data_IF_818282717223
#
_entry.id   IF_818282717223
#
_cell.length_a   1.000
_cell.length_b   1.000
_cell.length_c   1.000
_cell.angle_alpha   90.00
_cell.angle_beta   90.00
_cell.angle_gamma   90.00
#
_symmetry.space_group_name_H-M   'P 1'
#
loop_
_entity.id
_entity.type
_entity.pdbx_description
1 polymer ?
#
# COMPACT_ATOMS: atom_id res chain seq x y z
N UNK A 1 17.72 2.90 -16.09
CA UNK A 1 16.83 1.65 -16.60
C UNK A 1 15.62 1.86 -15.19
N UNK A 2 14.58 1.13 -15.26
CA UNK A 2 13.10 1.14 -14.74
C UNK A 2 13.20 -0.10 -13.39
N UNK A 3 13.07 0.33 -11.95
CA UNK A 3 12.99 -0.93 -11.03
C UNK A 3 12.55 -1.93 -11.35
N UNK A 4 12.65 -2.92 -10.50
CA UNK A 4 11.63 -4.07 -10.68
C UNK A 4 10.42 -3.37 -9.85
N UNK A 5 10.75 -3.29 -8.64
CA UNK A 5 9.66 -2.96 -7.79
C UNK A 5 9.10 -1.59 -8.38
N UNK A 6 9.39 -0.90 -9.58
CA UNK A 6 8.67 0.48 -9.94
C UNK A 6 7.76 -0.64 -11.57
N UNK A 7 7.86 -2.03 -12.01
CA UNK A 7 7.17 -2.30 -12.92
C UNK A 7 5.91 -3.08 -12.11
N UNK A 8 6.56 -3.60 -10.60
CA UNK A 8 5.43 -4.17 -9.83
C UNK A 8 4.18 -3.27 -9.65
N UNK A 9 4.45 -2.02 -9.38
CA UNK A 9 3.69 -1.08 -8.82
C UNK A 9 2.78 -0.31 -10.28
N UNK A 10 3.64 -0.53 -11.39
CA UNK A 10 2.72 -0.11 -12.63
C UNK A 10 1.74 -1.08 -12.85
N UNK A 11 1.92 -2.44 -12.83
CA UNK A 11 1.01 -3.87 -13.08
C UNK A 11 0.16 -3.38 -11.83
N UNK A 12 0.37 -3.24 -10.27
CA UNK A 12 -0.50 -2.65 -9.23
C UNK A 12 -1.47 -1.59 -10.30
N UNK A 13 -1.31 -0.48 -10.20
CA UNK A 13 -2.10 0.58 -10.60
C UNK A 13 -3.34 0.23 -12.23
N UNK A 14 -2.44 -0.87 -13.27
CA UNK A 14 -3.04 -1.42 -14.18
C UNK A 14 -4.20 -2.28 -13.92
N UNK A 15 -3.87 -2.92 -12.84
CA UNK A 15 -5.17 -4.13 -12.25
C UNK A 15 -6.16 -2.78 -11.20
N UNK A 16 -6.00 -2.14 -10.77
CA UNK A 16 -6.88 -0.55 -10.32
C UNK A 16 -7.87 -0.14 -11.44
N UNK A 17 -7.11 0.02 -12.49
CA UNK A 17 -7.64 0.62 -13.68
C UNK A 17 -8.22 -0.03 -13.98
N UNK A 18 -8.30 -1.39 -14.52
CA UNK A 18 -9.27 -2.68 -14.72
C UNK A 18 -10.52 -2.68 -13.88
N UNK A 19 -10.23 -2.47 -12.66
CA UNK A 19 -11.06 -2.88 -11.95
C UNK A 19 -12.22 -1.72 -11.68
N UNK A 20 -11.82 -0.42 -11.65
CA UNK A 20 -12.49 0.67 -12.28
C UNK A 20 -13.27 0.62 -13.22
N UNK A 21 -12.92 0.10 -14.30
CA UNK A 21 -13.40 -0.10 -15.87
C UNK A 21 -14.63 -1.32 -15.62
N UNK A 22 -14.45 -2.08 -14.40
CA UNK A 22 -15.41 -3.37 -15.02
C UNK A 22 -14.43 -4.74 -15.84
N UNK A 23 -13.15 -4.49 -16.23
CA UNK A 23 -12.65 -5.16 -17.16
C UNK A 23 -11.97 -6.49 -15.93
N UNK A 24 -11.66 -6.06 -14.66
CA UNK A 24 -11.29 -7.02 -13.63
C UNK A 24 -12.36 -6.99 -12.30
N UNK A 25 -12.14 -8.41 -11.65
CA UNK A 25 -12.49 -8.34 -10.62
C UNK A 25 -11.93 -8.18 -9.02
N UNK A 26 -12.29 -8.16 -8.31
CA UNK A 26 -11.67 -8.07 -6.80
C UNK A 26 -10.97 -9.19 -6.38
N UNK A 27 -11.18 -10.44 -6.48
CA UNK A 27 -10.82 -11.99 -6.44
C UNK A 27 -9.49 -11.61 -7.08
N UNK A 28 -9.35 -11.38 -8.41
CA UNK A 28 -8.46 -11.68 -8.72
C UNK A 28 -7.34 -10.53 -8.71
N UNK A 29 -7.54 -8.95 -8.43
CA UNK A 29 -6.35 -8.37 -7.88
C UNK A 29 -5.86 -8.45 -6.20
N UNK A 30 -6.91 -9.41 -5.18
CA UNK A 30 -6.68 -9.61 -3.96
C UNK A 30 -5.16 -10.97 -4.77
N UNK A 31 -5.66 -11.76 -5.48
CA UNK A 31 -4.40 -12.95 -5.77
C UNK A 31 -3.91 -11.94 -6.55
N UNK A 32 -3.37 -11.60 -7.37
CA UNK A 32 -2.45 -10.28 -7.86
C UNK A 32 -1.33 -9.63 -6.94
N UNK A 33 -2.01 -9.23 -5.67
CA UNK A 33 -1.63 -8.41 -4.50
C UNK A 33 -0.92 -9.10 -3.65
N UNK A 34 -1.45 -10.24 -3.89
CA UNK A 34 -0.24 -11.72 -3.30
C UNK A 34 1.01 -11.68 -3.42
N UNK A 35 0.96 -12.39 -4.63
CA UNK A 35 1.78 -12.37 -5.81
C UNK A 35 3.42 -11.18 -5.76
N UNK A 36 2.04 -10.02 -5.74
CA UNK A 36 3.29 -8.50 -5.57
C UNK A 36 3.93 -8.45 -4.28
N UNK A 37 3.36 -8.98 -3.18
CA UNK A 37 4.17 -8.91 -1.90
C UNK A 37 4.84 -9.76 -1.84
N UNK A 38 4.91 -11.22 -2.13
CA UNK A 38 5.89 -12.11 -2.20
C UNK A 38 7.24 -11.71 -3.44
N UNK A 39 7.22 -11.30 -4.32
CA UNK A 39 8.41 -10.84 -5.92
C UNK A 39 8.33 -9.45 -5.04
N UNK A 40 8.25 -8.51 -4.14
CA UNK A 40 8.76 -7.62 -3.58
C UNK A 40 9.90 -7.82 -2.70
N UNK A 41 9.67 -8.96 -1.46
CA UNK A 41 9.77 -9.50 -0.27
C UNK A 41 11.35 -10.19 -1.15
N UNK A 42 11.63 -11.06 -2.27
CA UNK A 42 12.49 -11.05 -3.20
C UNK A 42 13.36 -9.73 -4.04
N UNK A 43 12.98 -9.09 -4.15
CA UNK A 43 13.51 -7.94 -4.62
C UNK A 43 14.40 -7.45 -3.40
N UNK A 44 13.38 -6.98 -2.55
CA UNK A 44 14.31 -6.17 -1.02
C UNK A 44 15.81 -7.52 -0.37
N UNK A 45 15.02 -8.77 -0.47
CA UNK A 45 16.18 -9.78 0.20
C UNK A 45 17.08 -9.37 -0.69
N UNK A 46 17.66 -9.81 -2.10
CA UNK A 46 18.50 -9.34 -2.54
C UNK A 46 19.02 -7.97 -2.53
N UNK A 47 18.61 -6.64 -2.77
CA UNK A 47 19.04 -5.58 -3.01
C UNK A 47 18.90 -4.81 -1.48
N UNK A 48 18.81 -5.45 -0.58
CA UNK A 48 18.15 -4.55 0.52
C UNK A 48 19.01 -3.17 0.53
N UNK A 49 20.39 -2.87 0.26
CA UNK A 49 21.22 -1.79 0.48
C UNK A 49 21.00 -0.79 -0.76
N UNK A 50 20.01 -1.10 -2.36
CA UNK A 50 20.04 -0.29 -2.54
C UNK A 50 18.53 -0.25 -3.78
N UNK A 51 17.43 -0.26 -2.72
CA UNK A 51 16.45 0.57 -2.78
C UNK A 51 16.63 2.24 -2.88
N UNK A 52 16.16 2.87 -4.09
CA UNK A 52 15.70 4.12 -4.04
C UNK A 52 14.44 5.02 -2.93
N UNK A 53 14.38 5.50 -2.48
CA UNK A 53 13.25 6.56 -1.96
C UNK A 53 12.06 6.18 -2.54
N UNK A 54 12.09 6.38 -4.12
CA UNK A 54 10.70 5.93 -4.66
C UNK A 54 10.69 4.33 -4.93
N UNK A 55 11.73 3.69 -4.68
CA UNK A 55 11.42 2.60 -4.71
C UNK A 55 10.91 1.44 -2.89
N UNK A 56 11.03 1.70 -2.31
CA UNK A 56 10.54 2.37 -0.95
C UNK A 56 9.02 2.62 -0.93
N UNK A 57 8.82 3.58 -1.84
CA UNK A 57 7.41 4.26 -1.84
C UNK A 57 6.50 2.88 -2.26
N UNK A 58 6.71 2.86 -3.97
CA UNK A 58 6.74 1.83 -4.62
C UNK A 58 6.22 0.33 -3.92
N UNK A 59 6.63 0.04 -3.27
CA UNK A 59 6.99 -1.26 -2.55
C UNK A 59 5.90 -1.24 -1.14
N UNK A 60 6.36 0.04 -0.60
CA UNK A 60 4.67 -0.21 0.18
C UNK A 60 3.36 -0.44 -0.23
N UNK A 61 2.93 -0.36 -1.44
CA UNK A 61 1.72 -0.11 -1.86
C UNK A 61 0.77 -1.96 -1.76
N UNK A 62 1.82 -2.29 -2.21
CA UNK A 62 0.96 -3.78 -2.32
C UNK A 62 0.73 -4.08 -0.49
N UNK A 63 1.43 -3.93 0.11
CA UNK A 63 1.44 -4.24 1.34
C UNK A 63 0.33 -3.35 2.10
N UNK A 64 0.19 -2.48 1.84
CA UNK A 64 -0.53 -1.27 2.60
C UNK A 64 -2.28 -2.04 1.72
N UNK A 65 -2.43 -2.35 0.83
CA UNK A 65 -3.72 -3.08 0.85
C UNK A 65 -4.24 -4.31 1.16
N UNK A 66 -2.81 -4.57 1.88
CA UNK A 66 -3.83 -5.87 2.86
C UNK A 66 -4.38 -5.36 4.15
N UNK A 67 -4.99 -6.42 4.92
CA UNK A 67 -5.77 -6.49 5.77
C UNK A 67 -4.85 -6.90 7.01
N UNK A 68 -3.72 -7.57 6.71
CA UNK A 68 -3.36 -8.54 7.76
C UNK A 68 -1.62 -7.47 8.68
N UNK A 69 -2.26 -7.24 9.65
CA UNK A 69 -1.08 -6.64 10.52
C UNK A 69 0.11 -6.36 10.04
N UNK A 70 0.70 -7.52 10.28
CA UNK A 70 2.24 -8.19 9.65
C UNK A 70 2.88 -7.34 8.67
N UNK A 71 1.91 -7.30 7.18
CA UNK A 71 1.77 -6.53 6.07
C UNK A 71 1.64 -5.39 6.00
N UNK A 72 0.86 -4.91 7.09
CA UNK A 72 0.94 -3.27 7.37
C UNK A 72 2.12 -2.49 8.02
N UNK A 73 2.64 -3.89 9.01
CA UNK A 73 3.59 -3.29 9.42
C UNK A 73 5.05 -3.12 8.41
N UNK A 74 5.15 -3.61 7.47
CA UNK A 74 6.05 -3.58 6.64
C UNK A 74 5.87 -2.45 5.46
N UNK A 75 4.39 -2.10 5.12
CA UNK A 75 3.92 -0.85 4.71
C UNK A 75 4.47 0.15 5.30
N UNK A 76 4.10 0.36 6.35
CA UNK A 76 4.44 1.30 7.38
C UNK A 76 6.27 1.59 7.60
N UNK A 77 7.18 0.40 7.64
CA UNK A 77 8.54 0.30 7.66
C UNK A 77 9.21 1.35 6.02
N UNK A 78 8.72 1.09 4.98
CA UNK A 78 9.20 0.89 3.59
C UNK A 78 8.45 2.22 3.52
N UNK A 79 6.88 2.95 3.65
CA UNK A 79 6.61 4.06 3.84
C UNK A 79 7.45 5.07 4.38
N UNK A 80 7.67 4.92 6.16
CA UNK A 80 8.74 6.21 7.01
C UNK A 80 10.18 5.88 6.01
N UNK A 81 10.75 4.92 5.43
CA UNK A 81 11.92 5.02 4.60
C UNK A 81 11.74 5.48 3.46
N UNK A 82 11.04 5.70 2.90
CA UNK A 82 10.52 6.89 1.50
C UNK A 82 10.46 8.04 1.99
N UNK A 83 10.14 8.44 3.12
CA UNK A 83 9.74 9.51 3.50
C UNK A 83 11.15 10.43 3.91
N UNK A 84 11.87 9.91 5.05
CA UNK A 84 13.39 9.39 5.42
C UNK A 84 14.13 9.77 4.19
N UNK A 85 14.22 9.40 3.15
CA UNK A 85 14.69 9.88 2.05
C UNK A 85 14.53 10.98 0.76
N UNK A 86 13.23 11.53 1.29
CA UNK A 86 12.67 13.02 0.54
C UNK A 86 11.40 12.77 -0.44
N UNK A 87 11.09 10.99 -0.54
CA UNK A 87 10.16 10.72 -1.53
C UNK A 87 9.08 11.97 -0.74
N UNK A 88 8.24 13.06 -1.88
CA UNK A 88 7.19 13.55 -1.35
C UNK A 88 5.76 13.18 -1.40
N UNK A 89 5.99 11.84 -1.71
CA UNK A 89 4.48 11.55 -1.56
C UNK A 89 4.43 10.29 -0.72
N UNK A 90 5.58 10.12 0.03
CA UNK A 90 5.88 9.19 1.18
C UNK A 90 4.53 9.29 2.20
N UNK A 91 4.71 10.87 2.64
CA UNK A 91 4.45 11.39 4.00
C UNK A 91 2.77 10.74 3.80
N UNK A 92 1.85 10.81 2.49
CA UNK A 92 0.40 10.85 1.94
C UNK A 92 0.17 9.43 2.68
N UNK A 93 0.91 8.33 2.13
CA UNK A 93 0.92 7.44 2.14
C UNK A 93 1.02 6.68 3.43
N UNK A 94 2.60 6.64 3.97
CA UNK A 94 2.73 6.97 5.59
C UNK A 94 1.14 7.11 6.50
N UNK A 95 0.75 8.43 6.66
CA UNK A 95 -0.58 8.54 7.02
C UNK A 95 -1.48 7.63 6.49
N UNK A 96 -1.79 6.91 5.72
CA UNK A 96 -2.79 6.57 5.03
C UNK A 96 -2.35 4.86 5.96
N UNK A 97 -1.70 4.45 5.63
CA UNK A 97 -1.06 2.59 6.57
C UNK A 97 -0.87 2.67 7.94
N UNK A 98 -0.94 4.34 8.91
CA UNK A 98 -1.00 4.24 10.00
C UNK A 98 -2.24 4.55 10.68
N UNK A 99 -3.35 4.44 9.96
CA UNK A 99 -4.73 4.62 9.89
C UNK A 99 -5.05 3.22 9.69
N UNK A 100 -4.85 2.75 8.44
CA UNK A 100 -5.06 1.21 8.60
C UNK A 100 -4.24 -0.13 9.61
N UNK A 101 -3.47 0.71 9.89
CA UNK A 101 -3.18 -0.09 11.32
C UNK A 101 -3.79 0.18 12.62
N UNK A 102 -4.58 1.50 12.67
CA UNK A 102 -5.38 1.50 13.91
C UNK A 102 -6.78 1.04 13.59
N UNK A 103 -7.16 0.93 12.50
CA UNK A 103 -8.25 0.38 12.38
C UNK A 103 -8.51 -1.69 12.41
N UNK A 104 -6.99 -1.77 12.30
CA UNK A 104 -6.36 -3.16 11.90
C UNK A 104 -6.67 -3.73 13.56
N UNK A 105 -6.48 -2.77 14.71
CA UNK A 105 -6.20 -3.14 16.15
C UNK A 105 -7.39 -2.84 16.43
N UNK A 106 -8.99 -2.47 16.01
CA UNK A 106 -9.90 -2.03 16.51
C UNK A 106 -10.08 -0.50 17.15
N UNK A 107 -9.02 -0.31 16.87
CA UNK A 107 -9.13 1.72 17.42
C UNK A 107 -9.11 2.77 16.47
N UNK A 108 -9.22 3.71 17.06
CA UNK A 108 -9.77 5.05 16.11
C UNK A 108 -8.31 5.51 15.02
N UNK A 109 -9.06 5.92 13.83
CA UNK A 109 -7.90 6.41 13.01
C UNK A 109 -7.33 7.72 13.56
N UNK A 110 -5.93 8.10 13.36
CA UNK A 110 -5.36 9.10 13.57
C UNK A 110 -5.48 10.38 13.08
N UNK A 111 -5.71 10.12 11.11
CA UNK A 111 -5.32 11.33 10.48
C UNK A 111 -6.47 11.33 9.53
N UNK A 112 -7.52 10.23 10.02
CA UNK A 112 -8.82 10.32 9.09
C UNK A 112 -8.94 9.99 7.57
N UNK A 113 -7.83 9.80 7.16
CA UNK A 113 -7.48 8.68 5.19
C UNK A 113 -8.45 7.83 5.21
N UNK A 114 -9.02 6.89 5.75
CA UNK A 114 -9.91 5.79 5.81
C UNK A 114 -10.71 6.07 5.64
N UNK A 115 -11.95 5.51 4.67
CA UNK A 115 -13.16 5.52 4.85
C UNK A 115 -14.20 4.13 4.11
N UNK A 116 -15.10 4.00 4.39
CA UNK A 116 -15.97 3.07 3.73
C UNK A 116 -17.67 3.79 2.87
N UNK A 117 -17.77 3.09 2.38
CA UNK A 117 -18.89 3.15 1.98
C UNK A 117 -19.92 2.36 2.43
N UNK A 118 -20.65 3.64 2.93
CA UNK A 118 -22.27 3.09 3.72
C UNK A 118 -23.77 3.75 2.52
N UNK A 119 -24.61 3.03 2.32
CA UNK A 119 -25.90 3.51 1.64
C UNK A 119 -25.67 4.49 0.41
N UNK A 120 -24.68 4.08 -0.10
CA UNK A 120 -23.66 4.37 -1.22
C UNK A 120 -23.33 6.19 -0.78
N UNK A 121 -22.87 6.20 0.03
CA UNK A 121 -21.79 7.47 0.40
C UNK A 121 -21.00 7.01 1.48
N UNK A 122 -20.16 7.54 1.13
CA UNK A 122 -18.69 7.86 1.63
C UNK A 122 -18.29 8.20 3.29
N UNK A 123 -18.28 7.56 4.20
CA UNK A 123 -18.04 7.59 5.58
C UNK A 123 -16.97 7.21 5.94
N UNK A 124 -16.23 8.38 6.54
CA UNK A 124 -14.91 7.87 7.26
C UNK A 124 -14.97 6.85 8.66
N UNK A 125 -13.94 5.84 8.71
CA UNK A 125 -13.76 5.00 9.34
C UNK A 125 -13.53 5.52 11.23
N UNK A 126 -14.78 5.74 11.95
CA UNK A 126 -14.04 6.29 12.94
C UNK A 126 -13.40 6.79 13.61
N UNK A 127 -13.36 8.04 13.86
CA UNK A 127 -12.37 8.85 14.25
C UNK A 127 -13.54 9.40 15.76
N UNK A 128 -13.44 8.67 16.54
CA UNK A 128 -14.23 8.76 18.09
C UNK A 128 -13.39 9.53 18.79
#
# INVERSE_FOLDING_TARGET
MISQIKKIFKSDQEDRKKLKNGEMVWVEVIKNDSLRREKILEVIKKNKNKLSESDCFYAAIPFHHSHNVAHLKIALKLAKESVIRGHKRGKKLMMAIEDRLCLAKGISQKHGTQSLIRNGKLVKCKKE
#
